data_IF_625748622281
#
_entry.id   IF_625748622281
#
_cell.length_a   1.000
_cell.length_b   1.000
_cell.length_c   1.000
_cell.angle_alpha   90.00
_cell.angle_beta   90.00
_cell.angle_gamma   90.00
#
_symmetry.space_group_name_H-M   'P 1'
#
loop_
_entity.id
_entity.type
_entity.pdbx_description
1 polymer ?
#
# COMPACT_ATOMS: atom_id res chain seq x y z
N UNK A 1 4.90 -14.79 2.87
CA UNK A 1 4.45 -16.23 2.49
C UNK A 1 3.47 -16.02 1.86
N UNK A 2 3.57 -16.89 0.51
CA UNK A 2 2.99 -16.70 -0.61
C UNK A 2 1.29 -17.21 -0.85
N UNK A 3 0.60 -16.73 -1.19
CA UNK A 3 -1.03 -17.54 -1.25
C UNK A 3 -1.26 -18.65 -1.65
N UNK A 4 -0.29 -19.24 -2.05
CA UNK A 4 -0.01 -20.82 -2.75
C UNK A 4 0.33 -21.27 -1.87
N UNK A 5 1.46 -20.97 -0.23
CA UNK A 5 2.25 -21.57 0.78
C UNK A 5 1.08 -21.58 1.64
N UNK A 6 -0.09 -20.69 1.60
CA UNK A 6 -1.20 -20.63 2.31
C UNK A 6 -2.53 -21.95 2.37
N UNK A 7 -2.16 -23.10 1.17
CA UNK A 7 -2.74 -23.98 0.64
C UNK A 7 -4.09 -23.59 -0.32
N UNK A 8 -4.09 -22.14 -0.95
CA UNK A 8 -4.81 -21.30 -1.68
C UNK A 8 -4.50 -21.74 -3.09
N UNK A 9 -5.16 -22.59 -4.30
CA UNK A 9 -4.47 -22.67 -5.66
C UNK A 9 -5.21 -21.94 -6.20
N UNK A 10 -4.10 -20.52 -6.57
CA UNK A 10 -4.27 -19.73 -7.26
C UNK A 10 -3.89 -20.12 -8.82
N UNK A 11 -5.05 -19.39 -9.86
CA UNK A 11 -4.94 -19.73 -10.51
C UNK A 11 -4.44 -18.34 -11.63
N UNK A 12 -4.20 -18.63 -12.88
CA UNK A 12 -4.42 -17.31 -13.53
C UNK A 12 -5.52 -16.61 -14.06
N UNK A 13 -5.78 -15.56 -13.63
CA UNK A 13 -7.34 -14.85 -13.98
C UNK A 13 -7.73 -14.33 -12.34
N UNK A 14 -7.23 -15.09 -11.27
CA UNK A 14 -7.74 -15.03 -9.51
C UNK A 14 -7.17 -13.22 -9.44
N UNK A 15 -7.95 -12.47 -8.82
CA UNK A 15 -7.23 -11.50 -8.11
C UNK A 15 -7.20 -11.30 -6.32
N UNK A 16 -5.71 -11.57 -6.53
CA UNK A 16 -5.06 -11.59 -5.38
C UNK A 16 -5.02 -10.44 -4.16
N UNK A 17 -6.16 -10.23 -3.46
CA UNK A 17 -6.21 -9.17 -2.46
C UNK A 17 -5.11 -8.92 -1.19
N UNK A 18 -4.32 -8.19 -1.11
CA UNK A 18 -3.17 -7.98 -0.22
C UNK A 18 -3.22 -6.73 0.41
N UNK A 19 -2.11 -6.56 1.59
CA UNK A 19 -2.25 -5.30 2.75
C UNK A 19 -0.86 -5.24 2.85
N UNK A 20 0.02 -3.82 2.53
CA UNK A 20 1.15 -3.26 3.02
C UNK A 20 1.25 -3.18 4.29
N UNK A 21 1.94 -4.27 5.59
CA UNK A 21 2.48 -4.22 6.87
C UNK A 21 3.17 -3.16 7.50
N UNK A 22 3.11 -2.77 8.57
CA UNK A 22 4.72 -1.84 9.16
C UNK A 22 5.38 -3.17 9.02
N UNK A 23 6.65 -3.08 8.98
CA UNK A 23 7.92 -4.19 9.14
C UNK A 23 9.25 -3.12 8.47
N UNK A 24 10.39 -3.94 8.43
CA UNK A 24 11.55 -4.17 8.17
C UNK A 24 11.54 -4.91 7.17
N UNK A 25 12.45 -4.16 5.78
CA UNK A 25 12.33 -5.24 4.73
C UNK A 25 12.30 -4.90 3.07
N UNK A 26 12.09 -5.46 2.05
CA UNK A 26 11.40 -5.04 0.98
C UNK A 26 9.64 -5.24 0.65
N UNK A 27 8.96 -4.67 0.25
CA UNK A 27 7.84 -4.33 -0.01
C UNK A 27 6.75 -5.40 0.18
N UNK A 28 7.32 -6.46 -0.55
CA UNK A 28 6.81 -7.69 -0.85
C UNK A 28 7.18 -8.51 0.51
N UNK A 29 8.14 -8.52 1.15
CA UNK A 29 8.52 -9.21 2.75
C UNK A 29 7.14 -8.51 3.56
N UNK A 30 6.08 -7.42 2.97
CA UNK A 30 5.34 -6.77 3.77
C UNK A 30 4.21 -6.85 3.80
N UNK A 31 3.74 -7.76 2.49
CA UNK A 31 2.28 -7.45 1.79
C UNK A 31 2.15 -8.95 2.38
N UNK A 32 0.86 -8.80 3.13
CA UNK A 32 -0.45 -10.34 3.54
C UNK A 32 -1.28 -10.17 2.65
N UNK A 33 -2.14 -11.24 2.77
CA UNK A 33 -2.86 -11.33 2.39
C UNK A 33 -4.64 -10.09 3.03
N UNK A 34 -5.47 -9.60 2.26
CA UNK A 34 -6.51 -8.81 3.48
C UNK A 34 -6.85 -9.57 4.53
N UNK A 35 -7.45 -10.81 4.26
CA UNK A 35 -7.88 -11.24 5.34
C UNK A 35 -6.93 -12.23 6.38
N UNK A 36 -6.37 -12.36 6.45
CA UNK A 36 -4.84 -11.80 7.50
C UNK A 36 -4.55 -10.98 8.00
N UNK A 37 -4.63 -9.67 7.49
CA UNK A 37 -3.98 -8.60 7.96
C UNK A 37 -4.75 -8.43 9.58
N UNK A 38 -3.49 -7.81 10.12
CA UNK A 38 -4.13 -6.95 11.34
C UNK A 38 -4.24 -5.61 11.34
N UNK A 39 -5.59 -5.13 11.30
CA UNK A 39 -6.01 -3.63 11.50
C UNK A 39 -4.47 -2.26 12.02
N UNK A 40 -4.14 -3.17 12.88
CA UNK A 40 -3.51 -2.08 13.91
C UNK A 40 -2.04 -1.98 13.54
N UNK A 41 -1.51 -2.81 12.66
CA UNK A 41 -0.20 -3.37 11.61
C UNK A 41 -0.35 -2.42 10.63
N UNK A 42 -0.93 -2.42 9.76
CA UNK A 42 -1.00 -1.76 8.29
C UNK A 42 -0.09 -0.34 8.74
N UNK A 43 0.87 -0.15 7.34
CA UNK A 43 1.54 0.60 6.77
C UNK A 43 0.95 1.52 6.48
N UNK A 44 0.30 2.60 7.20
CA UNK A 44 -0.48 3.65 6.53
C UNK A 44 0.11 4.70 6.27
N UNK A 45 1.17 5.38 6.66
CA UNK A 45 2.06 6.12 6.16
C UNK A 45 2.79 5.76 4.43
N UNK A 46 3.11 4.69 4.19
CA UNK A 46 2.80 3.78 2.83
C UNK A 46 2.09 4.12 2.02
N UNK A 47 0.95 4.11 2.26
CA UNK A 47 -0.62 4.47 1.56
C UNK A 47 -0.83 5.87 1.56
N UNK A 48 -0.11 6.53 2.19
CA UNK A 48 -0.23 8.27 2.40
C UNK A 48 0.87 8.20 1.49
N UNK A 49 1.64 8.02 1.62
CA UNK A 49 2.86 8.58 1.10
C UNK A 49 3.20 8.24 -0.97
N UNK A 50 2.81 6.64 -1.16
CA UNK A 50 2.32 5.91 -2.27
C UNK A 50 1.37 5.76 -3.21
N UNK A 51 0.17 6.39 -2.45
CA UNK A 51 -0.96 5.83 -2.99
C UNK A 51 -2.23 7.30 -3.20
N UNK A 52 -1.97 7.91 -1.95
CA UNK A 52 -2.70 8.87 -1.38
C UNK A 52 -2.08 10.49 -2.28
N UNK A 53 -0.64 10.99 -2.09
CA UNK A 53 0.04 11.96 -2.17
C UNK A 53 -0.08 12.06 -3.68
N UNK A 54 0.03 10.89 -4.25
CA UNK A 54 0.75 11.50 -5.83
C UNK A 54 -0.29 11.59 -7.10
N UNK A 55 -1.54 10.92 -6.37
CA UNK A 55 -2.87 11.34 -7.34
C UNK A 55 -3.26 12.52 -6.66
N UNK A 56 -3.48 13.30 -5.26
CA UNK A 56 -3.46 14.36 -4.77
C UNK A 56 -2.58 15.69 -5.50
N UNK A 57 -1.30 15.55 -5.43
CA UNK A 57 -0.40 16.60 -5.84
C UNK A 57 -0.53 16.88 -7.25
N UNK A 58 -1.06 15.38 -8.37
CA UNK A 58 -1.66 15.54 -9.60
C UNK A 58 -2.63 16.95 -9.80
N UNK A 59 -4.05 16.81 -9.00
CA UNK A 59 -4.82 17.86 -9.41
C UNK A 59 -4.80 18.68 -8.66
N UNK A 60 -3.96 19.18 -7.60
CA UNK A 60 -3.45 20.19 -6.58
C UNK A 60 -2.32 21.47 -7.14
N UNK A 61 -1.93 20.67 -7.92
CA UNK A 61 -0.66 21.14 -9.13
C UNK A 61 -1.18 22.19 -9.95
N UNK A 62 -1.87 22.14 -10.08
CA UNK A 62 -3.23 23.02 -11.08
C UNK A 62 -2.94 24.64 -10.59
N UNK A 63 -3.48 24.26 -8.88
CA UNK A 63 -3.77 25.51 -8.40
C UNK A 63 -2.18 26.28 -7.38
N UNK A 64 -0.96 25.18 -7.78
CA UNK A 64 0.31 25.54 -7.62
C UNK A 64 0.80 25.21 -6.44
N UNK A 65 -0.46 24.07 -5.93
CA UNK A 65 0.43 23.18 -4.46
C UNK A 65 1.23 22.30 -4.88
N UNK A 66 2.70 21.83 -4.34
CA UNK A 66 3.54 20.77 -4.87
C UNK A 66 3.06 19.59 -3.78
N UNK A 67 3.82 18.50 -4.52
CA UNK A 67 3.71 17.46 -3.97
C UNK A 67 4.72 17.51 -2.65
N UNK A 68 5.73 17.96 -2.86
CA UNK A 68 6.50 18.35 -1.35
C UNK A 68 5.58 19.29 -0.05
N UNK A 69 4.90 20.09 -1.12
CA UNK A 69 4.17 20.46 0.34
C UNK A 69 3.23 19.59 1.02
N UNK A 70 2.35 19.18 0.09
CA UNK A 70 1.30 17.73 1.26
C UNK A 70 2.18 17.02 1.90
N UNK A 71 3.87 16.17 1.19
CA UNK A 71 4.45 15.61 2.27
C UNK A 71 4.53 16.08 3.59
N UNK A 72 4.44 17.44 3.93
CA UNK A 72 5.11 18.54 4.85
C UNK A 72 3.91 18.81 5.39
N UNK A 73 2.87 18.46 5.11
CA UNK A 73 1.46 18.03 5.96
C UNK A 73 1.40 16.64 6.87
N UNK A 74 1.44 16.19 6.59
CA UNK A 74 1.57 14.41 6.87
C UNK A 74 2.66 14.21 7.84
#
# INVERSE_FOLDING_TARGET
>A
KSMREGGRDVKPGDLVGFIIMKGKGRLYEKAVPYFEADPSRIDVDYYVEKQVIPPVARLLSAIGISERTLRNWC
#
